data_IF_471020042676
#
_entry.id   IF_471020042676
#
_cell.length_a   1.000
_cell.length_b   1.000
_cell.length_c   1.000
_cell.angle_alpha   90.00
_cell.angle_beta   90.00
_cell.angle_gamma   90.00
#
_symmetry.space_group_name_H-M   'P 1'
#
loop_
_entity.id
_entity.type
_entity.pdbx_description
1 polymer ?
#
# COMPACT_ATOMS: atom_id res chain seq x y z
N UNK A 1 -30.63 8.15 14.71
CA UNK A 1 -30.42 8.19 13.32
C UNK A 1 -29.86 7.03 12.49
N UNK A 2 -30.15 7.13 11.18
CA UNK A 2 -30.16 5.95 10.60
C UNK A 2 -28.53 5.71 10.14
N UNK A 3 -27.68 4.67 10.74
CA UNK A 3 -26.59 4.59 10.31
C UNK A 3 -26.43 4.53 8.60
N UNK A 4 -25.68 5.05 8.16
CA UNK A 4 -25.38 4.91 6.58
C UNK A 4 -24.40 3.85 6.40
N UNK A 5 -25.23 2.95 5.44
CA UNK A 5 -24.27 1.70 5.09
C UNK A 5 -23.32 1.79 3.72
N UNK A 6 -22.14 1.42 3.85
CA UNK A 6 -20.73 1.43 2.98
C UNK A 6 -20.33 -0.07 2.61
N UNK A 7 -20.64 0.03 1.14
CA UNK A 7 -20.32 -1.64 0.45
C UNK A 7 -18.65 -1.16 0.22
N UNK A 8 -18.04 -1.93 0.60
CA UNK A 8 -16.77 -2.05 -0.05
C UNK A 8 -16.28 -3.08 -0.54
N UNK A 9 -15.90 -3.06 -2.03
CA UNK A 9 -15.73 -4.39 -3.14
C UNK A 9 -14.18 -4.21 -2.96
N UNK A 10 -13.66 -5.01 -3.05
CA UNK A 10 -12.12 -5.69 -2.88
C UNK A 10 -11.75 -7.03 -3.56
N UNK A 11 -11.12 -7.26 -4.23
CA UNK A 11 -10.19 -8.33 -5.13
C UNK A 11 -9.27 -8.78 -3.57
N UNK A 12 -9.24 -8.06 -2.97
CA UNK A 12 -7.28 -8.48 -1.50
C UNK A 12 -8.47 -7.69 -0.40
N UNK A 13 -8.38 -8.58 0.63
CA UNK A 13 -8.71 -9.06 1.66
C UNK A 13 -7.95 -10.12 2.70
N UNK A 14 -8.31 -9.58 4.23
CA UNK A 14 -7.85 -10.77 5.13
C UNK A 14 -7.81 -12.57 4.78
N UNK A 15 -6.84 -13.19 4.54
CA UNK A 15 -5.67 -12.73 5.02
C UNK A 15 -4.34 -12.04 4.38
N UNK A 16 -4.51 -11.49 3.62
CA UNK A 16 -3.48 -11.46 2.53
C UNK A 16 -3.46 -9.82 3.06
N UNK A 17 -1.86 -9.78 2.97
CA UNK A 17 -1.05 -8.45 3.63
C UNK A 17 -0.40 -7.54 2.91
N UNK A 18 -1.34 -6.23 2.46
CA UNK A 18 -0.98 -5.41 1.35
C UNK A 18 -1.50 -4.07 1.56
N UNK A 19 -0.64 -3.21 1.24
CA UNK A 19 -1.23 -1.76 1.39
C UNK A 19 -2.63 -1.47 1.16
N UNK A 20 -3.30 -2.09 0.69
CA UNK A 20 -4.85 -2.33 0.65
C UNK A 20 -5.61 -2.31 1.42
N UNK A 21 -5.48 -3.55 2.15
CA UNK A 21 -5.94 -4.52 3.45
C UNK A 21 -5.13 -3.22 3.97
N UNK A 22 -3.95 -3.17 4.46
CA UNK A 22 -3.43 -2.55 5.61
C UNK A 22 -4.18 -1.03 5.78
N UNK A 23 -4.81 -0.28 4.98
CA UNK A 23 -5.42 1.00 5.46
C UNK A 23 -6.83 0.71 4.99
N UNK A 24 -7.31 0.08 4.57
CA UNK A 24 -8.47 -0.18 4.55
C UNK A 24 -9.01 -1.00 6.39
N UNK A 25 -8.31 -1.84 6.90
CA UNK A 25 -8.02 -2.20 8.53
C UNK A 25 -8.07 -1.48 9.02
N UNK A 26 -6.94 0.03 8.76
CA UNK A 26 -6.69 1.17 9.32
C UNK A 26 -7.91 2.06 9.49
N UNK A 27 -8.80 2.98 8.64
CA UNK A 27 -10.33 3.35 8.60
C UNK A 27 -11.41 2.65 8.88
N UNK A 28 -11.68 1.41 8.88
CA UNK A 28 -12.93 0.54 9.04
C UNK A 28 -13.14 1.11 10.61
N UNK A 29 -12.71 0.81 11.40
CA UNK A 29 -12.53 1.29 13.34
C UNK A 29 -12.99 2.58 13.27
N UNK A 30 -12.18 3.13 12.67
CA UNK A 30 -12.67 5.06 12.39
C UNK A 30 -14.12 5.30 12.16
N UNK A 31 -14.14 4.81 10.77
CA UNK A 31 -15.67 4.72 9.96
C UNK A 31 -17.18 4.28 10.83
N UNK A 32 -17.00 2.86 11.83
CA UNK A 32 -17.61 2.12 12.36
C UNK A 32 -17.59 3.35 13.72
N UNK A 33 -16.70 3.79 14.40
CA UNK A 33 -16.93 4.70 15.39
C UNK A 33 -17.49 5.81 15.55
N UNK A 34 -17.65 6.46 13.71
CA UNK A 34 -18.52 7.38 13.14
C UNK A 34 -20.16 6.70 13.36
N UNK A 35 -19.85 5.96 13.08
CA UNK A 35 -21.62 5.50 13.20
C UNK A 35 -21.82 4.84 11.53
N UNK A 36 -21.21 4.76 10.54
CA UNK A 36 -20.73 3.93 9.85
C UNK A 36 -21.05 2.15 9.57
N UNK A 37 -21.89 1.56 9.04
CA UNK A 37 -22.04 0.33 8.94
C UNK A 37 -21.09 -0.36 7.91
N UNK A 38 -20.03 -0.86 8.08
CA UNK A 38 -19.46 -1.56 6.54
C UNK A 38 -19.77 -2.95 6.61
N UNK A 39 -19.92 -3.31 4.97
CA UNK A 39 -19.71 -4.43 4.87
C UNK A 39 -18.93 -4.87 3.52
N UNK A 40 -17.77 -5.94 3.20
CA UNK A 40 -17.13 -5.99 2.08
C UNK A 40 -17.33 -7.20 1.54
N UNK A 41 -17.38 -6.75 0.55
CA UNK A 41 -17.39 -7.89 -0.86
C UNK A 41 -15.71 -8.12 -1.10
N UNK A 42 -15.67 -9.81 -1.30
CA UNK A 42 -13.96 -10.09 -1.10
C UNK A 42 -14.21 -11.53 -1.50
N UNK A 43 -13.04 -11.82 -1.87
CA UNK A 43 -12.51 -13.29 -2.84
C UNK A 43 -13.16 -14.03 -2.15
N UNK A 44 -12.73 -14.57 -0.45
CA UNK A 44 -13.81 -15.92 0.11
C UNK A 44 -15.19 -15.66 -0.17
N UNK A 45 -15.61 -14.84 -0.53
CA UNK A 45 -17.35 -15.01 -0.91
C UNK A 45 -17.58 -16.03 -2.03
N UNK A 46 -16.50 -16.34 -2.62
CA UNK A 46 -16.62 -16.35 -4.24
C UNK A 46 -15.82 -17.95 -4.49
N UNK A 47 -16.34 -18.25 -5.18
CA UNK A 47 -15.59 -19.61 -6.21
C UNK A 47 -14.59 -19.05 -6.23
N UNK A 48 -12.87 -19.45 -6.11
CA UNK A 48 -12.13 -18.83 -6.35
C UNK A 48 -10.61 -19.77 -6.69
N UNK A 49 -10.01 -19.25 -7.14
CA UNK A 49 -8.59 -20.21 -7.26
C UNK A 49 -7.23 -19.32 -7.26
N UNK A 50 -6.04 -19.93 -6.74
CA UNK A 50 -4.98 -18.92 -6.42
C UNK A 50 -4.33 -18.88 -7.58
N UNK A 51 -4.08 -17.53 -7.41
CA UNK A 51 -3.11 -16.82 -8.44
C UNK A 51 -1.56 -17.73 -8.76
N UNK A 52 -1.18 -18.58 -9.60
CA UNK A 52 0.11 -19.16 -9.72
C UNK A 52 1.48 -18.78 -9.17
N UNK A 53 1.62 -17.80 -9.60
CA UNK A 53 2.82 -17.09 -8.67
C UNK A 53 3.00 -15.92 -7.31
N UNK A 54 1.75 -15.98 -6.88
CA UNK A 54 1.14 -15.89 -5.73
C UNK A 54 -0.23 -16.17 -5.06
N UNK A 55 0.12 -17.39 -4.34
CA UNK A 55 -0.53 -18.13 -3.74
C UNK A 55 -2.15 -17.54 -2.82
N UNK A 56 -1.14 -16.36 -2.16
CA UNK A 56 -2.09 -15.41 -1.64
C UNK A 56 -2.97 -14.46 -1.91
N UNK A 57 -3.08 -14.48 -3.28
CA UNK A 57 -3.92 -13.84 -4.69
C UNK A 57 -4.85 -14.67 -4.78
N UNK A 58 -6.35 -14.33 -4.49
CA UNK A 58 -7.11 -15.16 -5.21
C UNK A 58 -7.84 -14.60 -6.42
N UNK A 59 -8.46 -15.37 -7.09
CA UNK A 59 -8.89 -14.78 -8.66
C UNK A 59 -10.46 -15.35 -8.58
N UNK A 60 -11.18 -14.73 -8.57
CA UNK A 60 -12.85 -15.50 -7.92
C UNK A 60 -13.33 -15.36 -9.54
N UNK A 61 -14.24 -15.93 -9.63
CA UNK A 61 -15.09 -16.12 -10.85
C UNK A 61 -16.34 -16.36 -10.63
N UNK A 62 -17.34 -16.26 -11.61
CA UNK A 62 -18.99 -16.86 -11.71
C UNK A 62 -19.41 -15.39 -10.41
N UNK A 63 -18.73 -14.16 -10.59
CA UNK A 63 -18.92 -13.59 -9.20
C UNK A 63 -20.44 -12.77 -9.20
N UNK A 64 -21.12 -12.73 -10.33
CA UNK A 64 -22.34 -12.69 -10.71
C UNK A 64 -23.90 -12.47 -9.53
N UNK A 65 -23.91 -13.38 -9.43
CA UNK A 65 -25.00 -14.26 -8.57
C UNK A 65 -24.41 -13.54 -7.02
N UNK A 66 -23.78 -13.84 -6.22
CA UNK A 66 -23.03 -13.29 -4.81
C UNK A 66 -23.12 -12.11 -4.97
N UNK A 67 -22.76 -11.24 -5.84
CA UNK A 67 -22.83 -9.68 -6.04
C UNK A 67 -24.26 -9.19 -5.89
N UNK A 68 -25.20 -10.05 -7.01
CA UNK A 68 -26.51 -9.49 -7.38
C UNK A 68 -27.18 -9.28 -5.30
N UNK A 69 -26.58 -10.93 -4.38
CA UNK A 69 -26.99 -10.83 -3.58
C UNK A 69 -26.82 -10.39 -2.30
N UNK A 70 -25.39 -9.91 -2.31
CA UNK A 70 -24.77 -8.68 -1.61
C UNK A 70 -25.18 -7.61 -1.79
N UNK A 71 -26.02 -6.89 -2.92
CA UNK A 71 -26.37 -5.69 -2.96
C UNK A 71 -28.07 -5.08 -2.70
N UNK A 72 -28.13 -6.31 -2.87
CA UNK A 72 -29.85 -6.43 -2.79
C UNK A 72 -30.28 -6.75 -1.02
N UNK A 73 -29.48 -7.59 -0.24
CA UNK A 73 -29.54 -7.85 1.12
C UNK A 73 -29.19 -6.56 1.76
N UNK A 74 -27.92 -5.82 1.36
CA UNK A 74 -27.14 -4.90 2.11
C UNK A 74 -27.95 -3.84 2.09
N UNK A 75 -28.17 -3.43 0.96
CA UNK A 75 -28.77 -2.23 0.05
C UNK A 75 -27.98 -0.92 0.69
N UNK A 76 -26.55 -0.68 0.53
CA UNK A 76 -25.54 0.42 0.69
C UNK A 76 -26.39 1.15 0.43
N UNK A 77 -25.69 2.75 0.88
CA UNK A 77 -26.20 4.08 0.78
C UNK A 77 -24.68 4.56 -0.10
N UNK A 78 -23.72 4.29 0.29
CA UNK A 78 -22.34 4.17 -0.33
C UNK A 78 -21.48 3.14 -1.18
N UNK A 79 -21.17 3.31 -2.12
CA UNK A 79 -20.47 1.85 -2.98
C UNK A 79 -18.97 2.86 -2.85
N UNK A 80 -18.44 1.72 -2.59
CA UNK A 80 -16.90 2.41 -3.02
C UNK A 80 -15.75 0.96 -2.86
N UNK A 81 -15.29 1.02 -5.05
CA UNK A 81 -14.09 -0.17 -5.46
C UNK A 81 -13.03 0.29 -5.13
N UNK A 82 -12.15 -0.65 -3.92
CA UNK A 82 -11.09 -0.63 -3.89
C UNK A 82 -9.94 -1.10 -4.41
N UNK A 83 -10.14 -2.18 -5.58
CA UNK A 83 -9.48 -3.09 -6.56
C UNK A 83 -10.29 -3.43 -7.78
N UNK A 84 -9.30 -3.04 -8.55
CA UNK A 84 -9.28 -3.36 -10.20
C UNK A 84 -10.03 -4.84 -10.84
N UNK A 85 -9.66 -6.02 -9.59
CA UNK A 85 -9.73 -7.24 -10.43
C UNK A 85 -11.12 -7.80 -10.18
N UNK A 86 -11.60 -9.20 -10.65
CA UNK A 86 -12.78 -9.92 -11.11
C UNK A 86 -14.52 -9.02 -10.24
N UNK A 87 -13.85 -9.25 -8.85
CA UNK A 87 -14.73 -8.50 -7.56
C UNK A 87 -15.05 -7.43 -7.82
N UNK A 88 -14.27 -6.02 -8.14
CA UNK A 88 -14.28 -4.88 -8.53
C UNK A 88 -15.21 -4.99 -9.80
N UNK A 89 -15.04 -5.71 -10.83
CA UNK A 89 -15.50 -5.23 -12.14
C UNK A 89 -16.62 -5.94 -11.77
N UNK A 90 -17.19 -6.95 -10.93
CA UNK A 90 -18.54 -7.33 -10.99
C UNK A 90 -19.16 -6.19 -9.93
N UNK A 91 -18.94 -5.98 -9.28
CA UNK A 91 -19.05 -4.30 -8.46
C UNK A 91 -19.64 -3.67 -9.54
N UNK A 92 -18.35 -2.95 -10.23
CA UNK A 92 -18.67 -2.08 -10.56
C UNK A 92 -20.21 -2.47 -11.97
N UNK A 93 -19.96 -3.60 -12.81
CA UNK A 93 -21.17 -4.04 -13.69
C UNK A 93 -22.47 -3.82 -12.91
N UNK A 94 -22.25 -4.37 -11.84
CA UNK A 94 -23.87 -3.99 -10.88
C UNK A 94 -24.61 -2.68 -10.57
N UNK A 95 -23.66 -1.98 -10.50
CA UNK A 95 -23.80 -0.26 -10.32
C UNK A 95 -24.59 0.15 -11.45
N UNK A 96 -23.88 -0.08 -12.45
CA UNK A 96 -24.04 0.58 -14.02
C UNK A 96 -25.38 -0.45 -14.40
N UNK A 97 -25.56 -1.56 -14.17
CA UNK A 97 -27.35 -2.08 -14.47
C UNK A 97 -28.22 -1.45 -13.56
N UNK A 98 -27.87 -0.67 -12.34
CA UNK A 98 -28.69 -0.24 -11.46
C UNK A 98 -29.01 1.02 -11.46
N UNK A 99 -27.95 1.75 -12.26
CA UNK A 99 -27.95 3.48 -12.14
C UNK A 99 -27.60 4.02 -10.86
N UNK A 100 -26.62 3.29 -9.85
CA UNK A 100 -26.05 3.16 -8.71
C UNK A 100 -24.67 3.97 -8.57
N UNK A 101 -24.49 5.41 -8.48
CA UNK A 101 -23.22 5.60 -8.22
C UNK A 101 -22.15 5.34 -7.72
N UNK A 102 -21.10 4.78 -8.03
CA UNK A 102 -20.01 4.66 -7.12
C UNK A 102 -18.46 5.33 -7.27
N UNK A 103 -17.54 5.21 -6.04
CA UNK A 103 -16.30 5.91 -6.41
C UNK A 103 -15.32 4.90 -6.40
N UNK A 104 -14.29 5.10 -6.24
CA UNK A 104 -13.21 3.43 -6.79
C UNK A 104 -11.85 4.09 -6.41
N UNK A 105 -11.00 3.08 -6.24
CA UNK A 105 -9.42 3.74 -5.65
C UNK A 105 -8.16 2.90 -6.47
N UNK A 106 -7.51 3.54 -7.03
CA UNK A 106 -5.99 2.98 -7.63
C UNK A 106 -5.00 2.91 -6.45
N UNK A 107 -4.66 1.25 -6.64
CA UNK A 107 -3.85 1.57 -5.24
C UNK A 107 -2.14 0.63 -5.68
N UNK A 108 -2.31 0.20 -6.81
CA UNK A 108 -1.74 -1.14 -7.02
C UNK A 108 -0.98 -1.60 -9.00
N UNK A 109 0.23 -0.68 -8.93
CA UNK A 109 1.04 -0.57 -10.32
C UNK A 109 0.96 -1.74 -11.24
N UNK A 110 -0.34 -2.80 -11.52
CA UNK A 110 -0.30 -3.77 -12.13
C UNK A 110 0.56 -3.71 -13.25
N UNK A 111 0.19 -2.46 -14.30
CA UNK A 111 0.58 -2.78 -15.70
C UNK A 111 2.29 -2.62 -15.52
N UNK A 112 3.27 -1.74 -14.31
CA UNK A 112 4.40 -2.21 -14.23
C UNK A 112 4.67 -4.02 -14.11
N UNK A 113 4.05 -4.41 -12.90
CA UNK A 113 4.03 -5.93 -12.54
C UNK A 113 3.95 -6.89 -13.70
N UNK A 114 2.90 -6.74 -14.77
CA UNK A 114 2.19 -7.65 -15.92
C UNK A 114 3.62 -7.00 -17.18
N UNK A 115 4.30 -6.15 -17.20
CA UNK A 115 5.23 -5.91 -18.26
C UNK A 115 6.31 -6.66 -17.77
N UNK A 116 6.61 -6.60 -16.59
CA UNK A 116 7.98 -7.02 -16.24
C UNK A 116 7.80 -9.08 -16.75
N UNK A 117 6.86 -9.43 -16.59
CA UNK A 117 6.65 -10.84 -16.63
C UNK A 117 5.77 -11.36 -17.90
N UNK A 118 5.13 -10.53 -18.66
CA UNK A 118 4.52 -11.11 -19.62
C UNK A 118 4.67 -10.32 -20.95
N UNK A 119 5.52 -9.36 -20.92
CA UNK A 119 5.76 -8.47 -22.06
C UNK A 119 4.79 -7.65 -22.72
N UNK A 120 3.48 -7.97 -21.78
CA UNK A 120 2.45 -6.60 -22.66
C UNK A 120 2.21 -5.41 -21.83
N UNK A 121 2.30 -4.69 -22.95
CA UNK A 121 2.63 -3.33 -23.45
C UNK A 121 1.59 -2.69 -22.26
N UNK A 122 2.18 -1.57 -21.63
CA UNK A 122 1.35 -0.75 -20.24
C UNK A 122 0.42 -0.40 -20.86
N UNK A 123 0.31 -0.05 -21.93
CA UNK A 123 -1.16 1.06 -22.58
C UNK A 123 -2.20 0.19 -22.69
N UNK A 124 -2.04 -0.91 -22.84
CA UNK A 124 -3.30 -2.36 -23.02
C UNK A 124 -3.56 -2.81 -21.75
N UNK A 125 -3.09 -2.55 -20.43
CA UNK A 125 -3.35 -2.87 -19.54
C UNK A 125 -4.13 -1.81 -18.20
N UNK A 126 -2.94 -0.50 -18.58
CA UNK A 126 -4.03 1.12 -18.22
C UNK A 126 -5.48 0.94 -19.36
N UNK A 127 -5.81 0.46 -20.21
CA UNK A 127 -6.81 0.87 -20.88
C UNK A 127 -7.88 0.03 -20.19
N UNK A 128 -7.49 -1.31 -19.76
CA UNK A 128 -8.53 -2.41 -18.64
C UNK A 128 -8.74 -1.55 -17.81
N UNK A 129 -7.90 -0.89 -16.70
CA UNK A 129 -8.19 -0.42 -15.60
C UNK A 129 -9.36 0.78 -15.78
N UNK A 130 -9.02 1.57 -16.78
CA UNK A 130 -8.96 2.89 -17.12
C UNK A 130 -10.69 2.64 -17.12
N UNK A 131 -11.17 1.46 -18.07
CA UNK A 131 -12.46 0.59 -17.88
C UNK A 131 -13.28 0.52 -16.74
N UNK A 132 -12.45 -0.08 -15.51
CA UNK A 132 -13.03 -0.10 -14.27
C UNK A 132 -13.61 1.31 -13.57
N UNK A 133 -12.65 2.68 -13.88
CA UNK A 133 -12.60 3.98 -13.58
C UNK A 133 -13.44 4.46 -14.36
N UNK A 134 -13.65 4.67 -15.35
CA UNK A 134 -14.63 5.78 -16.60
C UNK A 134 -15.83 5.89 -15.54
N UNK A 135 -16.57 5.33 -14.68
CA UNK A 135 -17.78 5.58 -14.72
C UNK A 135 -18.08 6.37 -13.05
N UNK A 136 -16.99 5.90 -12.43
CA UNK A 136 -16.42 6.12 -10.95
C UNK A 136 -16.53 7.48 -10.80
N UNK A 137 -17.54 8.26 -9.91
CA UNK A 137 -17.96 9.73 -9.64
C UNK A 137 -16.21 10.36 -9.08
N UNK A 138 -15.00 9.25 -8.85
CA UNK A 138 -14.36 9.76 -7.98
C UNK A 138 -13.29 8.80 -8.00
N UNK A 139 -11.91 8.79 -8.86
CA UNK A 139 -10.88 7.76 -8.54
C UNK A 139 -9.58 8.22 -7.32
N UNK A 140 -9.78 7.57 -6.13
CA UNK A 140 -8.76 8.10 -5.10
C UNK A 140 -7.84 7.50 -5.66
N UNK A 141 -6.72 8.41 -5.73
CA UNK A 141 -5.17 7.45 -5.81
C UNK A 141 -4.07 8.25 -4.76
N UNK A 142 -2.98 7.43 -4.19
CA UNK A 142 -2.15 7.39 -3.24
C UNK A 142 -1.25 8.71 -3.16
N UNK A 143 -1.54 9.17 -4.49
CA UNK A 143 -0.02 10.45 -4.86
C UNK A 143 -0.22 11.53 -5.55
N UNK A 144 0.10 12.67 -5.52
CA UNK A 144 0.09 13.77 -7.05
C UNK A 144 0.80 13.31 -8.21
N UNK A 145 2.21 12.13 -7.85
CA UNK A 145 2.83 11.80 -8.84
C UNK A 145 2.17 10.80 -9.72
N UNK A 146 1.11 9.73 -8.85
CA UNK A 146 0.14 8.74 -9.21
C UNK A 146 -0.37 9.26 -10.09
N UNK A 147 -1.23 10.61 -9.12
CA UNK A 147 -2.53 11.03 -10.45
C UNK A 147 -1.91 11.95 -11.58
N UNK A 148 -0.65 12.21 -11.89
CA UNK A 148 -0.10 12.39 -12.78
C UNK A 148 0.45 11.89 -13.85
N UNK A 149 0.92 10.21 -13.70
CA UNK A 149 0.76 9.41 -14.57
C UNK A 149 -0.79 8.94 -14.70
N UNK A 150 -1.30 8.61 -14.17
CA UNK A 150 -2.77 8.41 -14.90
C UNK A 150 -3.42 9.51 -15.61
N UNK A 151 -3.34 10.82 -15.51
CA UNK A 151 -3.33 11.61 -16.44
C UNK A 151 -3.18 11.34 -17.55
N UNK A 152 -1.99 10.92 -18.16
CA UNK A 152 -1.01 10.34 -19.31
C UNK A 152 -1.73 9.22 -19.65
N UNK A 153 -2.71 8.76 -18.99
CA UNK A 153 -3.13 7.38 -19.92
C UNK A 153 -4.69 7.39 -19.71
N UNK A 154 -5.51 8.72 -19.75
CA UNK A 154 -6.73 9.21 -20.02
C UNK A 154 -7.46 8.75 -18.63
N UNK A 155 -7.21 8.87 -17.32
CA UNK A 155 -8.11 8.65 -16.48
C UNK A 155 -9.00 9.94 -15.90
N UNK A 156 -10.19 9.89 -15.45
CA UNK A 156 -10.28 11.23 -15.09
C UNK A 156 -11.20 11.11 -13.69
N UNK A 157 -11.89 12.10 -13.17
CA UNK A 157 -12.14 12.33 -11.42
C UNK A 157 -11.32 11.93 -10.68
N UNK A 158 -9.79 11.95 -10.93
CA UNK A 158 -8.35 11.47 -10.03
C UNK A 158 -8.53 12.63 -8.99
N UNK A 159 -8.38 12.29 -7.81
CA UNK A 159 -8.37 13.00 -6.38
C UNK A 159 -7.17 12.43 -5.65
N UNK A 160 -6.41 13.13 -5.39
CA UNK A 160 -5.53 12.58 -4.12
C UNK A 160 -6.07 12.16 -2.93
N UNK A 161 -5.49 10.67 -2.29
CA UNK A 161 -6.18 10.54 -1.59
C UNK A 161 -5.08 10.06 -0.52
N UNK A 162 -4.92 11.00 0.84
CA UNK A 162 -3.68 10.56 1.43
C UNK A 162 -3.51 9.44 2.30
N UNK A 163 -2.63 9.03 3.16
CA UNK A 163 -2.50 7.83 3.84
C UNK A 163 -2.10 8.64 5.64
N UNK A 164 -2.74 7.66 6.29
CA UNK A 164 -2.30 8.16 7.74
C UNK A 164 -1.41 6.91 7.91
N UNK A 165 -0.71 6.90 9.47
CA UNK A 165 0.14 6.08 9.73
C UNK A 165 -0.33 6.48 11.29
N UNK A 166 -0.07 5.15 11.95
CA UNK A 166 -0.25 4.78 13.14
C UNK A 166 1.12 5.23 14.41
N UNK A 167 0.81 6.79 14.63
CA UNK A 167 1.72 6.88 15.14
C UNK A 167 2.44 6.71 16.72
N UNK A 168 1.19 6.25 17.49
CA UNK A 168 1.06 4.94 18.65
C UNK A 168 2.28 3.75 18.47
N UNK A 169 1.50 3.12 17.29
CA UNK A 169 2.10 1.91 17.74
C UNK A 169 3.76 2.19 16.62
N UNK A 170 3.74 2.93 15.92
CA UNK A 170 5.01 3.04 15.47
C UNK A 170 5.81 4.66 16.22
N UNK A 171 7.08 4.25 16.91
CA UNK A 171 7.27 5.01 17.56
C UNK A 171 8.97 4.97 18.11
N UNK A 172 9.57 5.95 18.53
CA UNK A 172 10.96 6.00 18.48
C UNK A 172 11.21 5.82 19.42
N UNK A 173 10.53 5.54 20.38
CA UNK A 173 10.51 5.07 22.30
C UNK A 173 10.67 3.46 21.92
N UNK A 174 10.47 2.89 21.04
CA UNK A 174 10.76 1.39 20.96
C UNK A 174 12.18 0.95 20.86
N UNK A 175 12.63 1.85 20.44
CA UNK A 175 14.19 1.51 20.00
C UNK A 175 15.06 1.18 21.08
N UNK A 176 16.11 0.04 20.81
CA UNK A 176 17.01 -0.33 21.50
C UNK A 176 17.98 0.61 21.57
N UNK A 177 18.61 1.50 22.79
CA UNK A 177 20.03 2.07 22.67
C UNK A 177 20.98 1.35 22.80
N UNK A 178 21.18 0.00 23.47
CA UNK A 178 22.36 -0.47 24.13
C UNK A 178 23.27 -1.06 22.80
N UNK A 179 22.42 -1.22 21.24
CA UNK A 179 23.02 -1.53 19.85
C UNK A 179 23.88 0.03 19.47
N UNK A 180 25.19 -1.07 19.33
CA UNK A 180 26.25 -0.01 19.11
C UNK A 180 26.42 -0.32 17.75
N UNK A 181 26.41 -1.45 16.89
CA UNK A 181 26.41 -1.40 15.52
C UNK A 181 24.80 -0.60 14.82
N UNK A 182 25.44 0.14 13.39
CA UNK A 182 24.75 0.43 12.43
C UNK A 182 24.05 -0.47 11.60
N UNK A 183 22.62 -0.47 12.05
CA UNK A 183 21.53 -1.36 10.95
C UNK A 183 20.65 -0.75 10.16
N UNK A 184 20.85 -1.49 9.32
CA UNK A 184 19.87 -1.36 7.85
C UNK A 184 18.81 -2.16 7.88
N UNK A 185 17.46 -1.37 7.56
CA UNK A 185 16.72 -2.53 7.62
C UNK A 185 15.76 -2.63 6.32
N UNK A 186 15.46 -3.67 5.38
CA UNK A 186 14.53 -3.47 4.52
C UNK A 186 13.00 -4.23 5.25
N UNK A 187 11.99 -3.56 5.10
CA UNK A 187 10.66 -4.27 5.46
C UNK A 187 9.67 -4.40 3.98
N UNK A 188 8.87 -5.23 3.90
CA UNK A 188 8.08 -5.70 2.85
C UNK A 188 8.49 -6.97 2.05
N UNK A 189 7.79 -7.47 0.83
CA UNK A 189 7.62 -8.56 0.24
C UNK A 189 9.00 -8.79 -0.31
N UNK A 190 9.24 -9.79 -0.37
CA UNK A 190 10.80 -10.81 -0.53
C UNK A 190 10.49 -10.94 -2.22
N UNK A 191 10.52 -9.76 -2.98
CA UNK A 191 10.04 -10.66 -4.69
C UNK A 191 10.92 -9.45 -5.43
N UNK A 192 10.95 -9.25 -7.02
CA UNK A 192 11.53 -9.29 -8.24
C UNK A 192 10.92 -7.96 -7.78
N UNK A 193 9.74 -7.27 -8.08
CA UNK A 193 9.64 -6.03 -8.45
C UNK A 193 9.83 -4.96 -7.19
N UNK A 194 10.30 -5.87 -5.94
CA UNK A 194 10.84 -4.68 -4.90
C UNK A 194 12.08 -4.62 -5.09
N UNK A 195 12.82 -4.87 -5.68
CA UNK A 195 14.16 -4.64 -6.24
C UNK A 195 15.22 -4.46 -4.71
N UNK A 196 14.75 -5.94 -4.18
CA UNK A 196 15.62 -5.90 -2.56
C UNK A 196 16.86 -6.37 -2.95
N UNK A 197 17.48 -7.09 -4.06
CA UNK A 197 18.54 -7.78 -4.21
C UNK A 197 19.61 -5.80 -4.31
N UNK A 198 19.17 -4.83 -4.76
CA UNK A 198 19.98 -3.95 -4.56
C UNK A 198 20.07 -2.95 -2.82
N UNK A 199 19.44 -4.01 -2.64
CA UNK A 199 19.84 -3.55 -1.21
C UNK A 199 20.72 -4.36 -0.24
N UNK A 200 20.20 -5.88 -1.04
CA UNK A 200 21.16 -7.08 0.00
C UNK A 200 22.99 -6.44 -0.88
N UNK A 201 23.15 -6.45 -1.99
CA UNK A 201 24.39 -6.10 -2.40
C UNK A 201 25.09 -4.89 -2.03
N UNK A 202 24.63 -4.11 -1.68
CA UNK A 202 25.05 -2.80 -0.60
C UNK A 202 26.37 -3.22 0.09
N UNK A 203 27.57 -2.73 -0.33
CA UNK A 203 28.73 -2.92 0.49
C UNK A 203 29.08 -1.70 1.23
N UNK A 204 28.40 -2.48 2.36
CA UNK A 204 28.90 -1.53 4.05
C UNK A 204 29.11 -2.64 4.50
N UNK A 205 30.08 -2.13 6.11
CA UNK A 205 29.99 -2.74 6.57
C UNK A 205 29.08 -2.60 8.05
N UNK A 206 27.39 -2.84 7.75
CA UNK A 206 26.38 -2.82 8.83
C UNK A 206 25.64 -3.64 8.45
N UNK A 207 25.19 -4.27 9.64
CA UNK A 207 24.29 -4.95 9.72
C UNK A 207 23.15 -4.90 9.12
N UNK A 208 22.63 -5.87 8.23
CA UNK A 208 21.25 -6.03 7.52
C UNK A 208 20.34 -6.90 7.93
N UNK A 209 18.87 -6.34 7.86
CA UNK A 209 18.11 -7.33 8.15
C UNK A 209 16.64 -6.87 7.25
N UNK A 210 16.10 -7.88 6.86
CA UNK A 210 15.22 -8.31 6.20
C UNK A 210 13.84 -8.89 6.70
N UNK A 211 12.71 -7.77 6.98
CA UNK A 211 11.34 -8.12 7.08
C UNK A 211 10.64 -8.45 6.24
N UNK A 212 10.27 -9.48 6.37
CA UNK A 212 8.89 -10.08 5.62
C UNK A 212 9.17 -11.46 4.09
N UNK A 213 7.88 -11.59 3.56
CA UNK A 213 8.42 -13.09 3.09
C UNK A 213 7.88 -13.16 1.54
N UNK A 214 8.37 -13.70 0.32
CA UNK A 214 7.70 -13.46 -0.68
C UNK A 214 9.11 -14.75 -1.74
N UNK A 215 7.96 -14.90 -2.72
CA UNK A 215 8.87 -15.77 -3.66
C UNK A 215 10.10 -16.04 -3.85
N UNK A 216 10.86 -15.13 -3.74
CA UNK A 216 12.36 -14.59 -3.90
C UNK A 216 13.02 -15.17 -2.52
N UNK A 217 12.44 -15.01 -1.26
CA UNK A 217 13.21 -15.37 0.21
C UNK A 217 14.14 -16.36 0.21
N UNK A 218 13.59 -17.23 -0.21
CA UNK A 218 14.45 -18.84 -0.40
C UNK A 218 15.82 -18.82 -0.95
N UNK A 219 16.11 -18.16 -1.95
CA UNK A 219 16.87 -17.79 -3.05
C UNK A 219 17.55 -16.68 -2.67
N UNK A 220 17.16 -15.97 -1.62
CA UNK A 220 18.10 -14.57 -1.12
C UNK A 220 18.75 -14.97 0.34
N UNK A 221 18.40 -16.03 0.37
CA UNK A 221 18.89 -16.77 2.28
C UNK A 221 20.20 -17.21 1.88
N UNK A 222 19.71 -17.98 0.88
CA UNK A 222 20.75 -18.96 -0.09
C UNK A 222 22.15 -18.13 -0.58
N UNK A 223 22.04 -16.88 -1.27
CA UNK A 223 23.02 -15.95 -1.65
C UNK A 223 23.41 -15.42 -1.08
N UNK A 224 22.80 -15.12 0.02
CA UNK A 224 23.31 -13.80 0.98
C UNK A 224 23.26 -14.38 2.80
N UNK A 225 23.90 -15.50 3.18
CA UNK A 225 23.95 -15.94 3.97
C UNK A 225 23.86 -15.31 5.39
N UNK A 226 24.97 -14.15 5.29
CA UNK A 226 24.82 -13.49 6.53
C UNK A 226 24.19 -12.02 6.66
N UNK A 227 23.21 -12.17 5.89
CA UNK A 227 21.91 -11.36 5.95
C UNK A 227 21.33 -12.04 6.95
N UNK A 228 20.50 -11.10 8.03
CA UNK A 228 19.30 -11.55 8.68
C UNK A 228 17.92 -11.62 8.43
N UNK A 229 17.29 -12.54 7.73
CA UNK A 229 16.31 -12.51 7.15
C UNK A 229 15.39 -13.19 8.41
N UNK A 230 14.64 -12.36 9.17
CA UNK A 230 13.49 -12.61 10.55
C UNK A 230 12.05 -12.82 10.21
N UNK A 231 11.61 -13.26 8.95
CA UNK A 231 10.45 -13.32 8.36
C UNK A 231 9.41 -12.71 8.31
N UNK A 232 7.98 -12.24 8.27
CA UNK A 232 7.21 -11.78 8.37
C UNK A 232 6.95 -11.06 9.94
N UNK A 233 6.52 -10.19 10.09
CA UNK A 233 6.72 -9.46 11.67
C UNK A 233 5.41 -8.26 11.46
N UNK A 234 4.38 -8.30 12.43
CA UNK A 234 3.40 -7.27 12.93
C UNK A 234 3.41 -6.64 14.11
N UNK A 235 2.32 -5.74 14.18
CA UNK A 235 2.01 -5.14 15.39
C UNK A 235 3.28 -4.64 16.47
N UNK A 236 3.47 -4.78 17.01
CA UNK A 236 4.50 -4.12 18.47
C UNK A 236 5.89 -4.99 17.66
N UNK A 237 6.16 -6.18 17.42
CA UNK A 237 7.41 -6.87 16.85
C UNK A 237 7.99 -5.71 15.42
N UNK A 238 6.93 -5.63 14.79
CA UNK A 238 7.19 -4.91 13.28
C UNK A 238 7.74 -3.39 13.76
N UNK A 239 7.24 -2.71 14.60
CA UNK A 239 7.57 -1.54 15.22
C UNK A 239 8.86 -1.31 16.02
N UNK A 240 9.24 -2.50 16.55
CA UNK A 240 10.79 -2.75 17.32
C UNK A 240 11.35 -2.46 16.07
N UNK A 241 11.50 -3.26 14.94
CA UNK A 241 12.55 -3.29 13.76
C UNK A 241 12.42 -2.07 12.95
N UNK A 242 11.43 -1.04 12.91
CA UNK A 242 12.11 0.16 12.56
C UNK A 242 12.37 0.82 13.59
N UNK A 243 11.86 1.17 14.83
CA UNK A 243 12.77 1.70 15.97
C UNK A 243 14.01 1.48 15.83
N UNK A 244 14.53 0.31 15.63
CA UNK A 244 16.09 0.17 15.95
C UNK A 244 16.33 -0.29 14.84
N UNK A 245 16.41 0.24 13.74
CA UNK A 245 16.91 0.65 12.43
C UNK A 245 17.31 2.10 12.19
N UNK A 246 18.46 2.10 12.09
CA UNK A 246 19.35 3.32 12.00
C UNK A 246 18.96 3.94 10.39
N UNK A 247 18.70 3.37 9.24
CA UNK A 247 18.41 3.38 8.35
C UNK A 247 17.26 2.32 7.65
N UNK A 248 15.98 2.85 7.07
CA UNK A 248 15.10 2.09 6.47
C UNK A 248 15.70 2.32 5.31
N UNK A 249 15.84 1.20 4.42
CA UNK A 249 16.11 1.17 2.95
C UNK A 249 14.95 0.78 2.36
N UNK A 250 14.97 1.34 1.24
CA UNK A 250 13.57 1.35 0.37
C UNK A 250 13.60 1.11 -1.34
N UNK A 251 14.07 0.35 -1.32
CA UNK A 251 14.83 0.24 -3.08
C UNK A 251 13.90 -0.33 -4.48
N UNK A 252 12.86 -0.38 -4.00
CA UNK A 252 11.44 -0.22 -4.89
C UNK A 252 11.69 0.37 -5.61
N UNK A 253 11.24 0.51 -7.08
CA UNK A 253 11.19 1.26 -8.03
C UNK A 253 9.61 1.91 -8.85
N UNK A 254 8.62 0.63 -7.99
CA UNK A 254 7.41 0.51 -8.92
C UNK A 254 6.42 0.55 -7.79
N UNK A 255 6.36 1.03 -6.34
CA UNK A 255 5.37 1.73 -5.76
C UNK A 255 4.68 2.69 -5.67
N UNK A 256 3.36 2.71 -5.60
CA UNK A 256 2.68 3.91 -5.52
C UNK A 256 2.65 4.92 -4.25
N UNK A 257 2.98 4.31 -3.38
CA UNK A 257 2.94 5.33 -1.92
C UNK A 257 4.25 4.74 -1.55
N UNK A 258 3.61 3.47 -0.81
CA UNK A 258 4.85 2.91 0.20
C UNK A 258 4.45 3.10 1.75
N UNK A 259 3.47 2.67 2.00
CA UNK A 259 2.87 2.79 3.30
C UNK A 259 3.98 2.51 4.56
N UNK A 260 5.12 1.87 4.35
CA UNK A 260 6.22 1.32 5.15
C UNK A 260 6.93 1.97 5.53
N UNK A 261 7.01 3.47 4.33
CA UNK A 261 8.28 4.57 4.84
C UNK A 261 7.26 5.48 5.57
N UNK A 262 5.93 5.71 5.24
CA UNK A 262 5.45 5.94 7.22
C UNK A 262 5.75 5.41 8.25
N UNK A 263 5.56 4.34 8.15
CA UNK A 263 5.98 3.24 9.61
C UNK A 263 6.72 3.84 10.20
N UNK A 264 8.02 4.12 8.94
CA UNK A 264 9.78 3.73 9.38
C UNK A 264 9.91 5.33 9.91
N UNK A 265 9.43 6.24 9.21
CA UNK A 265 9.16 7.76 9.53
C UNK A 265 8.66 8.46 10.55
N UNK A 266 7.61 7.31 11.32
CA UNK A 266 6.94 7.58 12.34
C UNK A 266 7.62 6.75 13.63
N UNK A 267 8.37 6.13 13.39
CA UNK A 267 9.15 5.31 14.37
C UNK A 267 10.53 6.18 14.70
N UNK A 268 10.75 7.59 14.47
CA UNK A 268 11.80 8.08 13.89
C UNK A 268 13.11 7.61 12.65
N UNK A 269 12.96 6.71 12.12
CA UNK A 269 13.74 5.81 10.99
C UNK A 269 13.90 6.74 9.72
N UNK A 270 15.66 7.33 9.58
CA UNK A 270 15.34 7.93 8.07
C UNK A 270 14.94 6.86 7.29
N UNK A 271 15.11 7.59 5.60
CA UNK A 271 14.48 6.72 4.77
C UNK A 271 16.23 6.74 3.85
N UNK A 272 16.43 5.45 2.79
CA UNK A 272 17.22 5.30 2.30
C UNK A 272 16.53 5.13 0.56
N UNK A 273 16.24 5.88 -0.65
CA UNK A 273 15.55 5.26 -1.52
C UNK A 273 16.10 6.31 -3.07
N UNK A 274 15.35 5.20 -3.83
CA UNK A 274 15.71 6.19 -5.45
C UNK A 274 14.47 7.57 -5.26
N UNK A 275 14.88 8.55 -6.62
CA UNK A 275 13.72 9.55 -6.59
C UNK A 275 12.63 8.62 -7.29
N UNK A 276 11.70 8.12 -7.12
CA UNK A 276 10.69 7.66 -7.70
C UNK A 276 9.68 8.00 -7.35
N UNK A 277 8.31 7.62 -8.03
CA UNK A 277 6.78 7.36 -7.25
C UNK A 277 6.91 7.14 -6.23
N UNK A 278 6.17 7.55 -5.06
CA UNK A 278 6.10 7.18 -3.64
C UNK A 278 6.96 8.30 -3.12
N UNK A 279 8.55 7.47 -3.13
CA UNK A 279 9.39 8.14 -2.26
C UNK A 279 9.00 9.75 -2.26
N UNK A 280 9.24 10.20 -3.66
CA UNK A 280 9.18 11.57 -4.05
C UNK A 280 7.78 12.51 -3.84
N UNK A 281 6.92 11.77 -3.24
CA UNK A 281 5.46 12.14 -2.98
C UNK A 281 5.40 12.30 -1.33
N UNK A 282 6.47 11.39 -0.65
CA UNK A 282 6.88 11.52 1.09
C UNK A 282 7.69 12.55 1.49
N UNK A 283 8.40 12.21 0.78
CA UNK A 283 10.27 12.72 1.16
C UNK A 283 10.30 14.51 0.64
N UNK A 284 9.33 14.90 0.89
CA UNK A 284 9.18 16.15 0.15
C UNK A 284 9.43 17.63 1.31
N UNK A 285 9.80 16.90 2.77
CA UNK A 285 10.66 17.93 3.55
C UNK A 285 11.95 17.88 3.40
N UNK A 286 12.70 19.26 3.15
CA UNK A 286 14.54 18.87 2.86
C UNK A 286 14.98 18.22 4.32
N UNK A 287 14.48 18.81 5.64
CA UNK A 287 15.35 17.97 6.84
C UNK A 287 15.54 16.32 6.53
N UNK A 288 14.50 15.74 5.75
CA UNK A 288 14.56 14.04 5.29
C UNK A 288 14.52 13.65 4.17
N UNK A 289 14.67 14.89 3.22
CA UNK A 289 14.86 14.45 1.56
C UNK A 289 16.49 13.66 1.53
N UNK A 290 16.42 12.77 1.68
CA UNK A 290 17.45 11.52 1.43
C UNK A 290 17.95 11.02 -0.20
N UNK A 291 16.88 11.20 -0.63
CA UNK A 291 16.87 10.84 -2.15
C UNK A 291 18.34 11.01 -3.17
N UNK A 292 18.28 9.71 -3.86
CA UNK A 292 19.20 9.94 -4.81
C UNK A 292 19.39 8.53 -5.86
N UNK A 293 19.54 8.52 -6.56
CA UNK A 293 19.75 7.34 -7.79
C UNK A 293 20.63 6.20 -7.66
N UNK A 294 21.52 6.84 -6.82
CA UNK A 294 22.73 5.81 -6.59
C UNK A 294 21.90 5.17 -4.63
N UNK A 295 21.62 4.71 -4.31
CA UNK A 295 21.04 3.87 -3.09
C UNK A 295 22.06 4.37 -1.87
N UNK A 296 23.44 3.80 -2.22
CA UNK A 296 24.42 3.74 -1.41
C UNK A 296 24.80 5.19 -0.84
N UNK A 297 24.47 6.44 -2.15
CA UNK A 297 24.53 7.43 -1.43
C UNK A 297 23.50 8.35 -0.43
N UNK A 298 21.98 7.98 -1.09
CA UNK A 298 20.88 7.54 -0.07
C UNK A 298 21.10 7.37 1.26
N UNK A 299 21.66 6.08 1.57
CA UNK A 299 21.82 5.26 2.67
C UNK A 299 22.95 6.53 3.50
N UNK A 300 23.73 7.10 3.04
CA UNK A 300 24.84 8.20 3.43
C UNK A 300 24.08 9.29 3.68
N UNK A 301 23.33 10.09 3.42
CA UNK A 301 22.32 11.08 3.58
C UNK A 301 21.60 10.96 4.67
N UNK A 302 21.09 9.46 4.66
CA UNK A 302 19.92 9.10 5.49
C UNK A 302 20.72 9.11 6.81
N UNK A 303 21.79 8.47 6.96
CA UNK A 303 22.58 8.29 8.43
C UNK A 303 22.41 10.10 9.31
N UNK A 304 22.48 10.88 8.66
CA UNK A 304 22.88 12.26 8.85
C UNK A 304 21.32 12.83 8.96
N UNK A 305 20.23 12.52 8.99
CA UNK A 305 19.48 12.62 9.00
C UNK A 305 18.59 12.63 11.21
N UNK A 306 18.18 13.80 11.16
CA UNK A 306 17.92 13.80 12.69
C UNK A 306 16.66 12.60 12.67
N UNK A 307 16.52 11.92 13.87
CA UNK A 307 14.94 11.20 14.02
C UNK A 307 14.26 11.91 14.22
N UNK A 308 14.16 12.84 15.39
CA UNK A 308 13.22 13.72 15.33
C UNK A 308 12.66 14.45 14.12
N UNK A 309 13.11 14.77 13.05
CA UNK A 309 12.43 15.29 11.81
C UNK A 309 12.11 14.68 11.45
N UNK A 310 12.28 12.89 11.25
CA UNK A 310 11.42 11.63 10.51
C UNK A 310 10.10 12.08 11.38
N UNK A 311 10.12 11.96 12.70
CA UNK A 311 8.76 11.48 13.70
C UNK A 311 7.74 13.13 13.81
N UNK A 312 8.59 13.98 13.77
CA UNK A 312 7.96 15.15 13.48
C UNK A 312 6.72 15.67 12.46
N UNK A 313 7.64 14.78 10.91
CA UNK A 313 6.91 14.81 9.68
C UNK A 313 5.62 14.29 9.74
N UNK A 314 5.79 13.14 10.48
CA UNK A 314 4.80 12.29 10.40
C UNK A 314 3.56 12.41 11.43
N UNK A 315 3.29 13.42 12.35
CA UNK A 315 2.67 13.27 13.37
C UNK A 315 1.29 14.39 12.89
N UNK A 316 1.46 14.84 12.00
CA UNK A 316 0.36 15.33 11.21
C UNK A 316 -0.42 14.33 10.09
N UNK A 317 0.13 13.07 10.01
CA UNK A 317 -0.77 11.74 8.63
C UNK A 317 -1.07 10.97 10.00
N UNK A 318 -2.60 11.51 10.36
CA UNK A 318 -3.14 10.39 11.37
C UNK A 318 -4.51 9.74 10.26
N UNK A 319 -4.94 8.53 10.85
CA UNK A 319 -6.00 7.92 10.20
C UNK A 319 -7.45 8.51 10.04
N UNK A 320 -7.25 9.43 11.59
CA UNK A 320 -8.52 10.45 11.60
C UNK A 320 -8.68 11.39 9.81
N UNK A 321 -7.94 11.95 9.51
CA UNK A 321 -7.07 12.87 8.97
C UNK A 321 -7.72 12.15 7.14
N UNK A 322 -7.33 11.06 7.35
CA UNK A 322 -7.36 10.09 5.96
C UNK A 322 -9.04 9.71 5.74
N UNK A 323 -9.42 9.55 7.07
CA UNK A 323 -11.19 9.09 6.97
C UNK A 323 -11.67 9.96 6.53
N UNK A 324 -11.49 11.44 6.85
CA UNK A 324 -12.04 12.82 6.93
C UNK A 324 -12.23 13.05 5.32
N UNK A 325 -10.84 12.79 4.64
CA UNK A 325 -10.98 12.99 3.20
C UNK A 325 -11.44 11.93 2.43
N UNK A 326 -11.51 10.52 3.15
CA UNK A 326 -11.87 9.43 2.01
C UNK A 326 -13.58 9.82 2.54
N UNK A 327 -14.48 10.38 3.64
CA UNK A 327 -15.97 10.72 3.52
C UNK A 327 -15.78 11.89 2.28
N UNK A 328 -14.95 12.85 2.36
CA UNK A 328 -15.38 13.91 1.58
C UNK A 328 -15.59 13.33 0.05
N UNK A 329 -15.00 12.32 -0.42
CA UNK A 329 -15.08 11.85 -1.98
C UNK A 329 -15.66 11.18 -1.62
N UNK A 330 -16.53 10.26 -1.07
CA UNK A 330 -17.51 9.57 -1.26
C UNK A 330 -18.93 10.54 -1.43
N UNK A 331 -19.87 8.95 -2.50
CA UNK A 331 -20.71 9.57 -2.96
C UNK A 331 -22.26 8.71 -2.32
N UNK A 332 -23.27 9.20 -2.31
CA UNK A 332 -24.74 8.25 -1.79
C UNK A 332 -24.99 7.63 -3.67
N UNK A 333 -25.57 6.55 -3.58
CA UNK A 333 -25.90 5.80 -4.75
C UNK A 333 -27.34 6.76 -5.17
#
# INVERSE_FOLDING_TARGET
MQHKKIALISDAWVPQVNGVVTTFQSIIPILEKKGFQIKILHPEMFSNFSYPWYKEIKISYNTKKITDKFFKDYKPDIVHIMTEGPVGFAGRKYCIQNNLKYTSSFHTRFPDYIKQRAFIPKKFTYSILRKLHSDSERVLVPSVSMLNELKKYNFKNLVVWNRGVDTELFNPNKRDTNSKDTQLTYVGRVAIEKNIEEFLKLKVNYNKIVVGDGPELQKYINKYPEINFVGVKTGEELAKYYANADVFVFPSKTDTLGNVILEALASGTPIAAYPVTGPIDILTDERINTLDNNLLQSVKKALKVKRVDCRNFTLKLTWDKCVKEFLEYMVNV
#
